data_IF_176381419363
#
_entry.id   IF_176381419363
#
_cell.length_a   1.000
_cell.length_b   1.000
_cell.length_c   1.000
_cell.angle_alpha   90.00
_cell.angle_beta   90.00
_cell.angle_gamma   90.00
#
_symmetry.space_group_name_H-M   'P 1'
#
loop_
_entity.id
_entity.type
_entity.pdbx_description
1 polymer ?
#
# COMPACT_ATOMS: atom_id res chain seq x y z
N UNK A 1 -38.11 -14.66 5.19
CA UNK A 1 -36.93 -14.43 5.65
C UNK A 1 -35.75 -14.65 4.47
N UNK A 2 -35.37 -13.63 3.65
CA UNK A 2 -35.06 -14.07 2.54
C UNK A 2 -33.07 -12.92 2.23
N UNK A 3 -32.03 -13.79 3.17
CA UNK A 3 -30.95 -12.72 3.53
C UNK A 3 -30.31 -12.45 2.41
N UNK A 4 -29.67 -10.78 2.17
CA UNK A 4 -29.59 -10.15 1.22
C UNK A 4 -27.77 -10.74 0.68
N UNK A 5 -28.17 -10.56 -0.32
CA UNK A 5 -26.86 -11.14 -1.39
C UNK A 5 -26.13 -10.12 -1.59
N UNK A 6 -25.54 -8.67 -1.00
CA UNK A 6 -24.99 -7.78 -1.39
C UNK A 6 -23.67 -7.02 -1.00
N UNK A 7 -22.78 -7.89 -0.39
CA UNK A 7 -21.57 -8.06 0.26
C UNK A 7 -20.05 -7.55 -0.84
N UNK A 8 -19.94 -8.21 -2.08
CA UNK A 8 -18.40 -8.29 -2.66
C UNK A 8 -18.70 -6.57 -3.24
N UNK A 9 -19.30 -6.12 -3.10
CA UNK A 9 -18.93 -4.91 -4.06
C UNK A 9 -18.79 -3.65 -2.73
N UNK A 10 -19.25 -3.76 -1.33
CA UNK A 10 -18.98 -2.76 -0.41
C UNK A 10 -17.47 -3.30 0.34
N UNK A 11 -17.54 -4.34 0.44
CA UNK A 11 -16.08 -4.44 1.04
C UNK A 11 -14.98 -4.03 0.24
N UNK A 12 -15.10 -4.62 -0.91
CA UNK A 12 -14.06 -3.91 -2.51
C UNK A 12 -14.11 -2.53 -1.94
N UNK A 13 -14.76 -1.93 -2.15
CA UNK A 13 -14.97 -0.59 -1.78
C UNK A 13 -14.18 0.49 -0.59
N UNK A 14 -14.80 -0.42 0.33
CA UNK A 14 -13.98 0.00 1.75
C UNK A 14 -12.67 -0.19 1.52
N UNK A 15 -12.29 -1.68 1.15
CA UNK A 15 -10.87 -2.14 0.78
C UNK A 15 -10.08 -0.91 0.14
N UNK A 16 -10.56 -0.55 -0.81
CA UNK A 16 -10.45 0.34 -2.35
C UNK A 16 -10.03 1.96 -1.62
N UNK A 17 -11.06 2.68 -0.74
CA UNK A 17 -10.64 3.73 0.34
C UNK A 17 -9.65 3.94 1.02
N UNK A 18 -9.19 2.55 1.98
CA UNK A 18 -8.48 2.21 3.03
C UNK A 18 -7.31 2.58 2.06
N UNK A 19 -6.85 1.54 1.04
CA UNK A 19 -6.06 1.63 0.28
C UNK A 19 -5.71 2.96 -0.49
N UNK A 20 -6.55 3.41 -0.64
CA UNK A 20 -6.54 5.16 -1.24
C UNK A 20 -5.90 6.41 -0.81
N UNK A 21 -5.69 5.58 1.16
CA UNK A 21 -4.86 6.59 1.57
C UNK A 21 -3.20 6.67 1.67
N UNK A 22 -2.55 4.99 0.92
CA UNK A 22 -1.87 4.86 0.79
C UNK A 22 -1.02 5.46 -0.99
N UNK A 23 -2.29 6.33 -1.87
CA UNK A 23 -1.95 6.87 -3.19
C UNK A 23 -0.74 7.84 -3.27
N UNK A 24 -0.14 8.29 -2.17
CA UNK A 24 0.83 8.98 -1.90
C UNK A 24 2.09 8.57 -2.48
N UNK A 25 2.21 7.40 -2.01
CA UNK A 25 3.66 6.54 -1.74
C UNK A 25 3.73 5.89 -2.89
N UNK A 26 2.54 5.41 -3.56
CA UNK A 26 2.16 4.61 -4.64
C UNK A 26 2.43 4.83 -6.00
N UNK A 27 2.41 3.90 -7.13
CA UNK A 27 1.97 4.37 -8.43
C UNK A 27 0.38 5.07 -7.96
N UNK A 28 -0.37 6.13 -8.81
CA UNK A 28 -1.58 6.75 -8.75
C UNK A 28 -2.08 5.93 -9.62
N UNK A 29 -3.52 5.35 -9.76
CA UNK A 29 -4.54 4.40 -9.86
C UNK A 29 -3.75 2.70 -10.21
N UNK A 30 -3.45 2.18 -9.48
CA UNK A 30 -2.60 1.51 -9.18
C UNK A 30 -3.01 0.56 -8.82
N UNK A 31 -3.66 0.67 -7.62
CA UNK A 31 -4.88 -0.48 -6.74
C UNK A 31 -6.16 -1.05 -7.69
N UNK A 32 -5.68 -2.16 -7.63
CA UNK A 32 -6.63 -3.79 -8.54
C UNK A 32 -6.94 -4.75 -7.07
N UNK A 33 -8.07 -4.42 -6.57
CA UNK A 33 -8.93 -5.92 -6.11
C UNK A 33 -9.10 -7.14 -7.46
N UNK A 34 -8.60 -7.93 -6.92
CA UNK A 34 -8.15 -8.90 -7.57
C UNK A 34 -9.37 -10.28 -7.24
N UNK A 35 -9.59 -10.70 -6.11
CA UNK A 35 -11.04 -11.39 -5.20
C UNK A 35 -10.72 -10.77 -4.23
N UNK A 36 -12.47 -10.78 -3.85
CA UNK A 36 -12.49 -10.60 -2.31
C UNK A 36 -13.35 -11.70 -1.62
N UNK A 37 -13.08 -12.31 -0.74
CA UNK A 37 -13.83 -13.32 -0.23
C UNK A 37 -14.74 -13.28 1.24
N UNK A 38 -15.03 -13.82 1.80
CA UNK A 38 -14.95 -13.92 3.73
C UNK A 38 -13.59 -13.97 4.70
N UNK A 39 -13.00 -14.57 3.72
CA UNK A 39 -11.83 -15.03 4.75
C UNK A 39 -10.56 -14.05 4.07
N UNK A 40 -10.56 -13.96 2.71
CA UNK A 40 -8.88 -13.53 1.76
C UNK A 40 -9.61 -12.32 0.99
N UNK A 41 -8.39 -11.67 1.17
CA UNK A 41 -8.95 -10.88 0.10
C UNK A 41 -7.10 -10.21 -1.07
N UNK A 42 -7.55 -10.19 -2.07
CA UNK A 42 -6.13 -10.49 -3.07
C UNK A 42 -6.24 -8.87 -4.17
N UNK A 43 -5.42 -8.12 -3.82
CA UNK A 43 -5.53 -6.85 -4.32
C UNK A 43 -3.85 -6.83 -4.98
N UNK A 44 -3.97 -6.18 -6.04
CA UNK A 44 -2.69 -5.70 -6.30
C UNK A 44 -2.55 -4.18 -6.33
N UNK A 45 -0.83 -3.94 -6.46
CA UNK A 45 -0.53 -2.32 -6.38
C UNK A 45 0.70 -2.30 -7.61
N UNK A 46 1.12 -0.93 -7.72
CA UNK A 46 2.32 -0.65 -8.31
C UNK A 46 2.49 0.26 -7.70
N UNK A 47 4.33 -0.35 -6.80
CA UNK A 47 5.05 0.65 -6.09
C UNK A 47 5.93 1.88 -7.46
N UNK A 48 6.32 3.09 -6.38
CA UNK A 48 7.13 3.79 -7.12
C UNK A 48 8.28 3.56 -8.58
N UNK A 49 8.80 2.63 -7.56
CA UNK A 49 9.89 1.65 -8.30
C UNK A 49 9.31 0.70 -9.56
N UNK A 50 8.55 1.11 -10.00
CA UNK A 50 8.01 -0.13 -11.13
C UNK A 50 7.64 -1.16 -10.87
N UNK A 51 7.35 -1.73 -9.68
CA UNK A 51 6.97 -3.39 -9.36
C UNK A 51 5.80 -3.39 -9.15
N UNK A 52 5.54 -4.59 -9.44
CA UNK A 52 3.65 -4.67 -8.88
C UNK A 52 3.58 -5.74 -8.30
N UNK A 53 3.02 -5.61 -6.90
CA UNK A 53 3.04 -6.34 -5.55
C UNK A 53 1.41 -7.07 -6.16
N UNK A 54 1.35 -7.99 -5.79
CA UNK A 54 -0.08 -9.08 -5.25
C UNK A 54 0.27 -9.22 -4.07
N UNK A 55 -1.15 -8.99 -3.00
CA UNK A 55 -1.30 -9.01 -2.04
C UNK A 55 -1.90 -9.78 -1.68
N UNK A 56 -1.95 -10.53 -0.54
CA UNK A 56 -3.03 -11.51 0.22
C UNK A 56 -3.34 -10.44 1.39
N UNK A 57 -4.50 -10.54 1.82
CA UNK A 57 -5.28 -10.05 3.21
C UNK A 57 -5.54 -11.27 4.28
N UNK A 58 -4.95 -11.30 5.40
CA UNK A 58 -5.46 -12.46 5.72
C UNK A 58 -5.85 -12.02 7.20
N UNK A 59 -5.69 -13.32 8.69
CA UNK A 59 -5.79 -13.14 9.61
C UNK A 59 -4.99 -13.17 10.26
N UNK A 60 -3.42 -13.29 9.63
CA UNK A 60 -2.35 -12.79 10.30
C UNK A 60 -1.80 -11.35 9.86
N UNK A 61 -2.68 -10.67 8.67
CA UNK A 61 -1.90 -9.24 7.94
C UNK A 61 -1.79 -9.32 6.44
N UNK A 62 -0.65 -8.77 6.10
CA UNK A 62 -0.61 -8.60 4.90
C UNK A 62 0.39 -9.69 4.05
N UNK A 63 0.46 -10.00 3.49
CA UNK A 63 1.18 -11.36 2.72
C UNK A 63 1.20 -11.03 1.67
N UNK A 64 2.75 -10.28 0.92
CA UNK A 64 3.09 -10.58 -0.89
C UNK A 64 3.20 -12.10 -1.09
N UNK A 65 2.15 -12.23 -2.34
CA UNK A 65 1.72 -13.80 -2.54
C UNK A 65 3.39 -13.62 -3.97
N UNK A 66 3.47 -12.35 -4.68
CA UNK A 66 3.92 -12.44 -5.94
C UNK A 66 4.64 -10.84 -5.96
N UNK A 67 5.41 -10.57 -6.63
CA UNK A 67 6.25 -9.42 -7.21
C UNK A 67 7.00 -9.80 -8.29
N UNK A 68 6.47 -8.64 -9.03
CA UNK A 68 6.89 -8.96 -10.68
C UNK A 68 7.46 -7.34 -11.49
N UNK A 69 7.88 -6.92 -11.80
CA UNK A 69 8.43 -5.89 -12.90
C UNK A 69 6.78 -5.02 -13.46
N UNK A 70 6.77 -3.96 -13.66
CA UNK A 70 5.42 -3.74 -14.19
C UNK A 70 5.31 -3.45 -15.31
N UNK A 71 4.51 -3.32 -16.40
CA UNK A 71 4.26 -4.60 -17.61
C UNK A 71 4.82 -3.20 -18.85
N UNK A 72 4.14 -2.19 -18.03
CA UNK A 72 4.60 -0.91 -19.06
C UNK A 72 5.64 -0.12 -18.31
N UNK A 73 6.68 -0.60 -17.76
CA UNK A 73 7.68 0.16 -17.50
C UNK A 73 9.36 0.33 -18.44
N UNK A 74 9.39 1.18 -18.67
CA UNK A 74 10.49 1.13 -19.28
C UNK A 74 12.09 0.39 -18.74
N UNK A 75 12.24 0.52 -17.63
CA UNK A 75 13.23 0.79 -16.90
C UNK A 75 12.53 0.23 -15.43
N UNK A 76 12.89 -1.53 -14.93
CA UNK A 76 12.92 -1.72 -13.50
C UNK A 76 14.00 -1.75 -13.08
N UNK A 77 14.58 -1.50 -11.47
CA UNK A 77 15.93 -1.86 -11.37
C UNK A 77 15.79 -3.51 -10.63
N UNK A 78 16.80 -4.14 -10.96
CA UNK A 78 16.99 -5.27 -10.81
C UNK A 78 16.89 -5.76 -8.88
N UNK A 79 17.60 -4.35 -8.36
CA UNK A 79 18.34 -4.65 -7.13
C UNK A 79 16.34 -4.37 -6.44
N UNK A 80 16.10 -3.53 -6.91
CA UNK A 80 14.47 -3.34 -6.11
C UNK A 80 13.49 -4.67 -6.25
N UNK A 81 13.61 -4.88 -7.26
CA UNK A 81 12.44 -6.29 -7.41
C UNK A 81 13.37 -7.41 -6.47
N UNK A 82 14.53 -7.46 -6.80
CA UNK A 82 15.38 -8.85 -5.63
C UNK A 82 14.89 -8.50 -3.92
N UNK A 83 15.04 -6.93 -4.19
CA UNK A 83 14.72 -6.53 -2.37
C UNK A 83 13.35 -6.94 -2.03
N UNK A 84 12.48 -6.83 -2.81
CA UNK A 84 10.60 -6.95 -2.50
C UNK A 84 10.67 -8.32 -2.75
N UNK A 85 11.25 -9.16 -3.32
CA UNK A 85 11.24 -10.90 -3.46
C UNK A 85 11.89 -11.62 -1.84
N UNK A 86 12.70 -11.23 -1.12
CA UNK A 86 12.95 -11.89 -0.12
C UNK A 86 11.83 -11.45 0.90
N UNK A 87 11.05 -10.92 0.74
CA UNK A 87 9.74 -10.90 1.56
C UNK A 87 8.52 -11.03 1.11
N UNK A 88 8.65 -11.81 0.02
CA UNK A 88 7.50 -12.67 -0.70
C UNK A 88 7.13 -13.49 0.50
N UNK A 89 5.95 -14.03 0.62
CA UNK A 89 5.32 -14.79 1.69
C UNK A 89 5.78 -14.61 3.38
N UNK A 90 6.21 -13.56 3.56
CA UNK A 90 6.39 -12.97 4.46
C UNK A 90 5.54 -11.94 5.09
N UNK A 91 4.55 -12.08 6.01
CA UNK A 91 3.93 -11.46 6.78
C UNK A 91 3.61 -10.41 7.50
N UNK A 92 3.40 -9.15 7.05
CA UNK A 92 3.34 -7.70 7.43
C UNK A 92 1.81 -7.70 8.33
N UNK A 93 2.15 -7.44 9.77
CA UNK A 93 0.89 -6.68 10.28
C UNK A 93 0.24 -5.50 9.90
N UNK A 94 1.17 -4.58 9.23
CA UNK A 94 0.25 -3.14 8.77
C UNK A 94 0.93 -3.18 7.25
N UNK A 95 0.19 -2.32 6.47
CA UNK A 95 0.15 -1.94 5.03
C UNK A 95 1.20 -1.16 4.83
N UNK A 96 1.95 -0.06 6.13
CA UNK A 96 2.64 0.81 6.11
C UNK A 96 4.26 -0.11 6.16
N UNK A 97 4.20 -0.98 7.25
CA UNK A 97 5.25 -2.00 7.34
C UNK A 97 5.68 -2.76 6.09
N UNK A 98 4.45 -3.36 5.57
CA UNK A 98 4.75 -3.68 4.06
C UNK A 98 5.51 -2.57 3.18
N UNK A 99 4.92 -1.66 3.10
CA UNK A 99 5.21 -0.57 2.09
C UNK A 99 6.79 0.23 2.16
N UNK A 100 6.53 0.14 3.89
CA UNK A 100 8.12 0.61 4.18
C UNK A 100 9.18 0.15 3.79
N UNK A 101 8.79 -1.75 3.89
CA UNK A 101 10.07 -2.71 3.51
C UNK A 101 10.26 -2.71 1.92
N UNK A 102 8.96 -2.52 1.52
CA UNK A 102 9.30 -3.04 0.25
C UNK A 102 9.31 -2.10 -0.64
N UNK A 103 9.55 -0.40 -0.79
CA UNK A 103 9.70 0.69 -1.28
C UNK A 103 10.24 1.37 -0.42
N UNK A 104 11.77 1.62 -0.74
CA UNK A 104 12.62 2.77 -0.44
C UNK A 104 11.96 4.31 -0.72
N UNK A 105 11.27 4.33 -2.08
CA UNK A 105 10.68 5.48 -2.42
C UNK A 105 9.40 5.80 -1.20
N UNK A 106 8.64 4.90 -0.88
CA UNK A 106 7.58 5.40 -0.04
C UNK A 106 8.12 5.85 1.15
N UNK A 107 9.42 5.22 1.78
CA UNK A 107 9.58 5.54 2.80
C UNK A 107 10.66 7.17 2.88
N UNK A 108 10.88 7.48 1.88
CA UNK A 108 11.44 8.63 1.46
C UNK A 108 10.18 10.01 1.76
N UNK A 109 8.78 9.71 1.11
CA UNK A 109 7.88 10.05 1.06
C UNK A 109 7.17 10.32 2.28
N UNK A 110 6.97 9.35 2.93
CA UNK A 110 6.59 9.09 4.37
C UNK A 110 7.15 10.39 5.64
N UNK A 111 8.46 9.85 5.27
CA UNK A 111 9.38 10.86 6.05
C UNK A 111 9.11 11.83 5.66
N UNK A 112 9.42 13.10 4.58
CA UNK A 112 9.11 14.06 4.12
C UNK A 112 7.47 14.68 4.46
N UNK A 113 6.74 13.49 4.34
CA UNK A 113 5.51 14.29 5.52
C UNK A 113 5.44 14.08 6.48
N UNK A 114 6.35 13.51 7.46
CA UNK A 114 6.06 13.47 8.77
C UNK A 114 6.88 14.98 9.24
N UNK A 115 7.74 15.07 8.39
CA UNK A 115 8.71 16.20 8.56
C UNK A 115 7.95 17.83 8.21
N UNK A 116 7.01 17.73 7.21
CA UNK A 116 6.09 18.73 6.99
C UNK A 116 5.14 19.08 8.23
N UNK A 117 4.74 17.38 8.75
CA UNK A 117 3.65 17.84 9.63
C UNK A 117 4.08 18.16 10.73
N UNK A 118 5.64 17.86 10.86
CA UNK A 118 6.40 18.58 12.51
C UNK A 118 6.61 19.94 12.36
N UNK A 119 7.01 20.66 11.05
CA UNK A 119 7.33 21.43 10.78
C UNK A 119 6.02 22.46 11.08
N UNK A 120 4.96 22.45 10.86
CA UNK A 120 3.44 23.26 10.48
C UNK A 120 2.99 23.29 12.00
N UNK A 121 3.42 22.04 13.22
CA UNK A 121 2.64 22.44 14.31
C UNK A 121 4.06 22.85 15.21
N UNK A 122 5.49 23.29 14.51
CA UNK A 122 6.17 24.12 15.12
C UNK A 122 5.42 25.81 14.42
N UNK A 123 5.47 26.30 13.53
CA UNK A 123 4.92 27.28 12.88
C UNK A 123 3.67 27.98 13.82
N UNK A 124 2.38 27.13 14.24
CA UNK A 124 1.31 27.28 14.68
C UNK A 124 1.44 27.16 15.92
N UNK A 125 2.43 27.09 16.92
CA UNK A 125 2.44 27.49 18.36
C UNK A 125 3.57 28.62 18.34
N UNK A 126 4.23 29.33 17.38
CA UNK A 126 4.48 30.71 17.91
C UNK A 126 3.52 31.73 17.71
N UNK A 127 2.01 31.34 16.88
CA UNK A 127 1.01 32.40 15.98
C UNK A 127 -0.01 32.90 17.63
N UNK A 128 0.24 31.47 18.88
CA UNK A 128 -0.79 31.74 19.83
C UNK A 128 0.09 32.77 20.64
N UNK A 129 0.92 33.09 20.72
CA UNK A 129 1.68 34.15 22.11
C UNK A 129 1.81 35.30 21.10
N UNK A 130 1.54 35.97 20.60
CA UNK A 130 1.21 37.70 19.97
C UNK A 130 -0.40 37.99 20.22
#
# INVERSE_FOLDING_TARGET
>A
MSTSTSTPSFVSQELTNILSEFEYGIKPNSIKISQTTAKNSIFQLCLLENIQLTISITDIGFIITDASPYPTANEVNNIDLETVNKWVNHPFETMEALLLTTSPKFGEIFHQILFNKLLDLQSHQQDVEN
#
